data_IF_773027347076
#
_entry.id   IF_773027347076
#
_cell.length_a   1.000
_cell.length_b   1.000
_cell.length_c   1.000
_cell.angle_alpha   90.00
_cell.angle_beta   90.00
_cell.angle_gamma   90.00
#
_symmetry.space_group_name_H-M   'P 1'
#
loop_
_entity.id
_entity.type
_entity.pdbx_description
1 polymer ?
#
# COMPACT_ATOMS: atom_id res chain seq x y z
N UNK A 1 -38.78 -5.68 45.76
CA UNK A 1 -37.44 -6.39 44.79
C UNK A 1 -37.55 -5.99 43.62
N UNK A 2 -37.34 -5.07 42.81
CA UNK A 2 -37.32 -5.13 41.21
C UNK A 2 -35.86 -5.96 40.97
N UNK A 3 -36.25 -6.81 39.54
CA UNK A 3 -34.40 -7.35 39.15
C UNK A 3 -33.99 -6.33 38.68
N UNK A 4 -32.45 -6.45 38.76
CA UNK A 4 -31.63 -5.93 38.18
C UNK A 4 -31.19 -6.47 37.15
N UNK A 5 -31.56 -5.22 36.03
CA UNK A 5 -31.37 -5.75 34.79
C UNK A 5 -29.64 -5.72 34.67
N UNK A 6 -29.23 -7.24 34.00
CA UNK A 6 -27.88 -7.16 33.93
C UNK A 6 -27.13 -6.35 32.96
N UNK A 7 -26.81 -5.32 32.69
CA UNK A 7 -27.04 -4.54 31.58
C UNK A 7 -25.57 -5.55 30.72
N UNK A 8 -25.62 -6.08 30.03
CA UNK A 8 -25.42 -6.94 28.99
C UNK A 8 -24.27 -5.32 28.72
N UNK A 9 -22.44 -6.23 28.47
CA UNK A 9 -21.63 -5.23 28.12
C UNK A 9 -21.93 -5.12 26.15
N UNK A 10 -22.56 -3.66 25.65
CA UNK A 10 -22.60 -3.94 24.16
C UNK A 10 -21.35 -4.06 23.40
N UNK A 11 -21.26 -5.45 22.63
CA UNK A 11 -19.71 -5.46 21.93
C UNK A 11 -19.79 -4.10 21.08
N UNK A 12 -18.86 -3.81 21.02
CA UNK A 12 -18.72 -2.66 19.77
C UNK A 12 -17.67 -3.28 19.46
N UNK A 13 -18.49 -3.61 18.04
CA UNK A 13 -18.59 -4.64 16.79
C UNK A 13 -17.06 -3.85 16.21
N UNK A 14 -17.20 -1.95 16.19
CA UNK A 14 -15.96 -1.21 15.51
C UNK A 14 -14.81 -1.66 16.00
N UNK A 15 -14.82 -1.70 17.78
CA UNK A 15 -13.80 -1.97 18.34
C UNK A 15 -13.05 -3.27 18.18
N UNK A 16 -14.03 -4.24 17.77
CA UNK A 16 -13.55 -6.29 17.71
C UNK A 16 -13.30 -6.56 16.45
N UNK A 17 -13.85 -5.55 15.37
CA UNK A 17 -13.49 -5.52 14.03
C UNK A 17 -12.16 -5.29 14.15
N UNK A 18 -11.62 -3.78 14.40
CA UNK A 18 -10.43 -3.32 14.43
C UNK A 18 -9.34 -4.12 15.40
N UNK A 19 -9.37 -4.59 16.30
CA UNK A 19 -8.47 -5.96 17.55
C UNK A 19 -8.04 -6.97 16.10
N UNK A 20 -9.56 -7.57 15.55
CA UNK A 20 -9.42 -8.61 14.75
C UNK A 20 -8.09 -8.55 13.27
N UNK A 21 -8.67 -7.02 12.89
CA UNK A 21 -7.49 -6.64 11.70
C UNK A 21 -6.32 -6.65 12.27
N UNK A 22 -5.83 -6.07 13.33
CA UNK A 22 -4.60 -5.88 13.86
C UNK A 22 -4.22 -7.39 14.26
N UNK A 23 -4.89 -8.10 14.46
CA UNK A 23 -4.21 -9.48 14.52
C UNK A 23 -4.14 -10.26 13.26
N UNK A 24 -5.02 -9.75 12.34
CA UNK A 24 -4.25 -10.80 10.88
C UNK A 24 -3.02 -10.11 10.44
N UNK A 25 -3.20 -8.55 10.90
CA UNK A 25 -1.67 -7.94 9.94
C UNK A 25 -0.64 -8.65 10.59
N UNK A 26 -0.83 -8.46 11.84
CA UNK A 26 0.64 -9.45 12.77
C UNK A 26 0.90 -10.33 12.35
N UNK A 27 -0.41 -11.35 11.99
CA UNK A 27 -0.33 -12.74 12.00
C UNK A 27 0.48 -12.96 9.91
N UNK A 28 -0.13 -12.28 9.26
CA UNK A 28 0.35 -11.77 7.79
C UNK A 28 2.07 -11.21 8.14
N UNK A 29 2.33 -10.64 8.45
CA UNK A 29 3.62 -9.98 9.13
C UNK A 29 4.46 -10.82 9.35
N UNK A 30 4.21 -11.32 10.47
CA UNK A 30 5.29 -13.13 10.67
C UNK A 30 5.32 -14.24 9.52
N UNK A 31 3.99 -14.19 8.52
CA UNK A 31 4.15 -14.62 7.31
C UNK A 31 5.47 -14.90 6.12
N UNK A 32 5.10 -13.10 6.50
CA UNK A 32 5.84 -12.78 5.71
C UNK A 32 7.80 -12.87 5.92
N UNK A 33 7.43 -12.24 7.03
CA UNK A 33 8.79 -12.27 7.45
C UNK A 33 9.44 -14.23 7.46
N UNK A 34 8.72 -15.01 7.56
CA UNK A 34 9.60 -16.37 7.30
C UNK A 34 9.13 -17.06 6.52
N UNK A 35 8.37 -16.17 4.88
CA UNK A 35 8.84 -16.83 3.26
C UNK A 35 9.98 -15.82 2.98
N UNK A 36 10.14 -14.74 3.50
CA UNK A 36 11.19 -13.35 3.14
C UNK A 36 13.01 -14.71 3.62
N UNK A 37 12.68 -15.01 4.68
CA UNK A 37 13.38 -15.93 5.46
C UNK A 37 14.01 -17.21 4.82
N UNK A 38 13.69 -17.78 4.43
CA UNK A 38 13.22 -19.07 3.14
C UNK A 38 13.21 -18.81 2.25
N UNK A 39 13.41 -17.49 1.28
CA UNK A 39 14.06 -17.26 0.21
C UNK A 39 15.62 -16.34 0.00
N UNK A 40 15.25 -15.92 1.49
CA UNK A 40 17.29 -15.55 1.89
C UNK A 40 17.82 -15.94 2.10
N UNK A 41 17.79 -17.75 2.20
CA UNK A 41 18.93 -18.65 2.53
C UNK A 41 19.69 -19.08 1.67
N UNK A 42 20.74 -19.34 1.74
CA UNK A 42 21.77 -19.88 1.02
C UNK A 42 21.13 -21.11 0.06
N UNK A 43 20.96 -21.48 -1.40
CA UNK A 43 20.62 -22.55 -2.23
C UNK A 43 21.25 -24.05 -1.19
N UNK A 44 22.74 -23.91 -0.95
CA UNK A 44 22.97 -25.08 -0.12
C UNK A 44 22.02 -26.04 1.41
N UNK A 45 21.46 -24.67 1.60
CA UNK A 45 21.06 -25.11 3.02
C UNK A 45 19.45 -24.96 2.83
N UNK A 46 18.96 -23.92 1.41
CA UNK A 46 17.51 -23.21 1.63
C UNK A 46 16.87 -23.74 0.28
N UNK A 47 15.82 -23.10 -0.55
CA UNK A 47 15.41 -23.16 -1.45
C UNK A 47 16.15 -23.30 -2.80
N UNK A 48 16.76 -23.72 -3.67
CA UNK A 48 17.19 -24.08 -4.53
C UNK A 48 17.05 -22.64 -5.36
N UNK A 49 18.18 -21.86 -6.25
CA UNK A 49 18.08 -20.98 -7.13
C UNK A 49 17.46 -21.51 -8.39
N UNK A 50 16.39 -20.82 -9.35
CA UNK A 50 15.53 -20.94 -10.13
C UNK A 50 14.88 -22.80 -10.18
N UNK A 51 14.88 -23.06 -9.32
CA UNK A 51 13.50 -23.84 -8.89
C UNK A 51 12.65 -23.28 -8.76
N UNK A 52 11.17 -24.47 -9.06
CA UNK A 52 9.93 -23.65 -9.16
C UNK A 52 8.95 -23.63 -7.74
N UNK A 53 9.98 -24.49 -6.55
CA UNK A 53 9.48 -24.20 -5.13
C UNK A 53 10.25 -22.53 -5.09
N UNK A 54 11.20 -21.61 -5.40
CA UNK A 54 11.24 -20.49 -4.87
C UNK A 54 10.57 -19.55 -5.62
N UNK A 55 10.36 -19.96 -6.92
CA UNK A 55 9.07 -19.12 -7.77
C UNK A 55 8.00 -19.28 -7.07
N UNK A 56 7.57 -20.28 -6.13
CA UNK A 56 6.15 -20.50 -5.44
C UNK A 56 6.32 -19.49 -4.29
N UNK A 57 6.97 -19.93 -3.56
CA UNK A 57 7.48 -19.15 -2.74
C UNK A 57 7.43 -17.34 -2.45
N UNK A 58 8.10 -17.20 -3.38
CA UNK A 58 8.24 -15.49 -3.62
C UNK A 58 7.17 -14.82 -3.96
N UNK A 59 5.52 -15.62 -4.90
CA UNK A 59 4.49 -15.40 -5.15
C UNK A 59 3.79 -15.71 -3.87
N UNK A 60 3.61 -16.56 -3.04
CA UNK A 60 2.86 -16.40 -2.04
C UNK A 60 3.01 -15.50 -0.86
N UNK A 61 4.58 -15.05 -0.92
CA UNK A 61 5.41 -14.05 -0.05
C UNK A 61 4.69 -12.55 -0.44
N UNK A 62 4.61 -12.36 -1.82
CA UNK A 62 3.59 -11.10 -2.44
C UNK A 62 2.50 -11.09 -1.93
N UNK A 63 1.54 -12.54 -2.27
CA UNK A 63 0.42 -12.54 -1.59
C UNK A 63 -0.15 -12.19 -0.33
N UNK A 64 0.72 -12.35 0.47
CA UNK A 64 0.59 -12.23 2.06
C UNK A 64 0.88 -10.65 2.16
N UNK A 65 1.93 -9.95 1.36
CA UNK A 65 2.35 -8.74 1.66
C UNK A 65 1.11 -7.70 1.28
N UNK A 66 0.59 -8.49 -0.01
CA UNK A 66 -0.35 -7.53 -0.76
C UNK A 66 -1.92 -7.20 0.40
N UNK A 67 -2.34 -8.48 0.89
CA UNK A 67 -3.31 -8.64 1.79
C UNK A 67 -2.96 -8.07 3.01
N UNK A 68 -1.38 -8.42 4.02
CA UNK A 68 -1.22 -7.28 4.80
C UNK A 68 -1.27 -6.00 4.24
N UNK A 69 -1.10 -5.49 3.00
CA UNK A 69 -1.14 -4.08 2.85
C UNK A 69 -2.55 -3.46 2.92
N UNK A 70 -3.54 -4.15 2.16
CA UNK A 70 -5.23 -3.83 2.02
C UNK A 70 -5.33 -3.78 3.29
N UNK A 71 -5.28 -4.55 4.40
CA UNK A 71 -5.77 -4.52 5.44
C UNK A 71 -5.30 -3.10 6.44
N UNK A 72 -3.92 -2.71 6.14
CA UNK A 72 -3.59 -1.37 6.66
C UNK A 72 -3.76 -0.41 6.15
N UNK A 73 -4.42 -0.34 4.68
CA UNK A 73 -5.21 0.92 4.42
C UNK A 73 -6.69 0.68 4.92
N UNK A 74 -6.64 -0.53 4.72
CA UNK A 74 -8.56 -0.30 5.09
C UNK A 74 -8.88 0.18 6.56
N UNK A 75 -7.50 0.02 7.89
CA UNK A 75 -7.45 0.60 9.06
C UNK A 75 -7.45 1.60 9.03
N UNK A 76 -6.15 2.29 8.01
CA UNK A 76 -6.08 3.53 8.20
C UNK A 76 -7.59 4.33 7.24
N UNK A 77 -8.23 4.32 6.75
CA UNK A 77 -9.19 4.80 6.25
C UNK A 77 -10.14 4.77 6.83
N UNK A 78 -10.37 3.68 7.80
CA UNK A 78 -11.72 3.68 8.52
C UNK A 78 -11.29 4.56 10.03
N UNK A 79 -9.32 4.89 10.30
CA UNK A 79 -9.27 6.00 11.49
C UNK A 79 -9.21 7.24 10.56
N UNK A 80 -9.21 7.39 9.40
CA UNK A 80 -9.58 8.81 8.61
C UNK A 80 -10.86 9.31 9.12
N UNK A 81 -11.63 8.34 8.40
CA UNK A 81 -13.55 8.59 8.43
C UNK A 81 -13.64 8.77 10.16
N UNK A 82 -13.69 7.94 11.14
CA UNK A 82 -13.49 8.11 12.28
C UNK A 82 -13.40 9.53 12.94
N UNK A 83 -12.49 10.60 12.62
CA UNK A 83 -11.37 11.44 12.63
C UNK A 83 -10.16 11.10 14.48
N UNK A 84 -10.00 9.94 14.04
CA UNK A 84 -9.23 9.45 15.18
C UNK A 84 -7.51 8.86 14.60
N UNK A 85 -7.56 9.00 13.28
CA UNK A 85 -6.22 9.05 12.32
C UNK A 85 -5.26 10.52 12.77
N UNK A 86 -3.81 10.12 13.82
CA UNK A 86 -3.04 11.19 14.04
C UNK A 86 -2.77 11.76 13.01
N UNK A 87 -3.23 12.60 12.32
CA UNK A 87 -2.45 13.39 10.85
C UNK A 87 -1.25 13.75 11.36
N UNK A 88 -0.34 13.59 11.02
CA UNK A 88 1.30 14.23 11.27
C UNK A 88 1.88 14.54 10.34
N UNK A 89 1.62 15.44 9.41
CA UNK A 89 2.68 16.19 8.63
C UNK A 89 4.19 16.55 8.87
N UNK A 90 4.88 16.05 8.08
CA UNK A 90 6.18 17.24 7.84
C UNK A 90 6.92 17.49 6.79
N UNK A 91 7.55 18.16 6.80
CA UNK A 91 8.86 18.37 5.82
C UNK A 91 9.22 17.28 5.22
N UNK A 92 9.83 16.56 4.45
CA UNK A 92 10.54 15.80 3.96
C UNK A 92 11.11 15.54 2.48
N UNK A 93 11.93 15.66 2.85
CA UNK A 93 12.78 15.01 1.00
C UNK A 93 11.99 13.59 0.29
N UNK A 94 11.50 13.78 -0.96
CA UNK A 94 10.59 12.86 -1.54
C UNK A 94 11.15 11.84 -1.97
N UNK A 95 12.92 12.34 -2.16
CA UNK A 95 13.78 11.27 -2.48
C UNK A 95 13.70 10.04 -1.70
N UNK A 96 13.73 10.49 -0.45
CA UNK A 96 14.07 9.17 1.01
C UNK A 96 12.62 8.42 1.30
N UNK A 97 11.90 8.87 0.67
CA UNK A 97 10.50 8.42 0.73
C UNK A 97 10.25 7.58 -0.53
N UNK A 98 10.85 7.95 -1.72
CA UNK A 98 10.68 6.98 -3.20
C UNK A 98 12.21 5.67 -3.01
N UNK A 99 13.57 6.11 -2.23
CA UNK A 99 13.95 5.38 -2.02
C UNK A 99 13.71 3.83 -1.06
N UNK A 100 12.90 4.28 0.08
CA UNK A 100 12.03 3.70 0.45
C UNK A 100 11.34 3.10 -0.06
N UNK A 101 10.34 3.07 -0.99
CA UNK A 101 9.24 2.52 -0.70
C UNK A 101 9.99 1.30 -2.41
N UNK A 102 11.29 2.04 -3.11
CA UNK A 102 11.58 0.89 -4.19
C UNK A 102 12.34 0.09 -3.31
N UNK A 103 13.03 0.05 -2.32
CA UNK A 103 13.62 -0.98 -1.55
C UNK A 103 12.96 -1.89 -1.11
N UNK A 104 11.24 -1.80 -0.85
CA UNK A 104 10.43 -2.71 -0.31
C UNK A 104 10.03 -3.38 -1.86
N UNK A 105 9.87 -2.75 -3.10
CA UNK A 105 9.59 -3.44 -3.72
C UNK A 105 10.19 -4.15 -4.97
N UNK A 106 11.63 -3.38 -4.94
CA UNK A 106 12.73 -4.05 -5.59
C UNK A 106 13.60 -6.12 -5.82
N UNK A 107 13.06 -6.79 -4.22
CA UNK A 107 12.71 -7.82 -4.83
C UNK A 107 11.98 -8.86 -5.38
N UNK A 108 11.07 -7.80 -5.15
CA UNK A 108 9.67 -8.40 -6.50
C UNK A 108 10.02 -8.20 -7.93
N UNK A 109 10.73 -6.77 -7.93
CA UNK A 109 11.11 -6.47 -9.77
C UNK A 109 11.61 -7.56 -10.37
N UNK A 110 12.87 -7.36 -9.20
CA UNK A 110 14.22 -8.48 -9.63
C UNK A 110 13.52 -9.90 -9.69
N UNK A 111 12.71 -10.73 -8.83
CA UNK A 111 12.08 -11.79 -8.90
C UNK A 111 12.10 -12.15 -10.32
N UNK A 112 10.76 -11.32 -11.22
CA UNK A 112 10.26 -11.09 -12.61
C UNK A 112 10.88 -10.94 -13.93
N UNK A 113 12.15 -9.90 -13.17
CA UNK A 113 12.61 -9.33 -14.29
C UNK A 113 12.70 -8.12 -14.90
N UNK A 114 12.08 -7.75 -14.14
CA UNK A 114 11.09 -6.04 -14.61
C UNK A 114 11.96 -5.05 -13.97
N UNK A 115 12.91 -3.86 -14.71
CA UNK A 115 13.93 -3.09 -14.92
C UNK A 115 12.71 -1.90 -14.25
N UNK A 116 13.29 -1.18 -13.13
CA UNK A 116 12.84 0.07 -12.34
C UNK A 116 13.66 0.97 -12.37
N UNK A 117 13.48 2.64 -13.08
CA UNK A 117 13.87 3.53 -13.28
C UNK A 117 13.26 4.20 -11.60
N UNK A 118 13.71 5.53 -11.64
CA UNK A 118 14.17 6.29 -10.31
C UNK A 118 14.31 7.51 -11.33
N UNK A 119 13.26 8.57 -11.03
CA UNK A 119 13.67 10.11 -11.46
C UNK A 119 13.38 11.07 -10.26
N UNK A 120 13.63 11.09 -8.75
CA UNK A 120 13.15 12.53 -8.14
C UNK A 120 14.75 13.53 -7.63
N UNK A 121 14.20 14.82 -7.77
CA UNK A 121 15.57 15.25 -7.19
C UNK A 121 15.61 15.89 -6.02
N UNK A 122 16.99 15.68 -5.95
CA UNK A 122 17.47 15.34 -4.08
C UNK A 122 17.11 17.01 -2.98
N UNK A 123 16.92 17.59 -3.64
CA UNK A 123 16.36 18.80 -3.62
C UNK A 123 14.90 19.26 -3.31
N UNK A 124 13.89 18.08 -3.46
CA UNK A 124 12.83 17.82 -3.85
C UNK A 124 11.60 17.98 -2.30
N UNK A 125 11.72 19.05 -1.50
CA UNK A 125 10.77 18.64 -0.43
C UNK A 125 9.41 18.56 -0.53
N UNK A 126 8.68 17.70 0.29
CA UNK A 126 7.17 17.87 0.29
C UNK A 126 6.60 18.02 2.09
N UNK A 127 5.89 18.92 1.91
CA UNK A 127 4.83 18.21 3.24
C UNK A 127 4.07 17.13 3.33
N UNK A 128 4.11 16.23 3.93
CA UNK A 128 3.25 15.05 3.88
C UNK A 128 3.10 14.27 5.21
N UNK A 129 2.52 13.74 5.55
CA UNK A 129 2.37 12.26 6.48
C UNK A 129 3.20 11.21 5.71
N UNK A 130 4.45 10.66 6.46
CA UNK A 130 5.53 9.81 5.54
C UNK A 130 4.25 8.42 5.36
N UNK A 131 3.64 8.02 6.79
CA UNK A 131 3.13 6.87 6.55
C UNK A 131 2.34 6.48 5.58
N UNK A 132 1.46 7.65 5.43
CA UNK A 132 -0.04 7.54 4.43
C UNK A 132 0.77 7.69 3.33
N UNK A 133 1.74 8.39 2.79
CA UNK A 133 2.19 8.67 1.63
C UNK A 133 3.18 7.48 1.04
N UNK A 134 3.44 6.83 2.39
CA UNK A 134 4.69 5.96 1.69
C UNK A 134 3.11 4.76 1.78
N UNK A 135 2.18 4.09 2.22
CA UNK A 135 1.64 3.61 1.79
C UNK A 135 1.13 3.54 0.28
N UNK A 136 0.58 4.80 0.39
CA UNK A 136 0.09 5.12 -1.74
C UNK A 136 1.00 4.48 -2.21
N UNK A 137 2.38 5.16 -2.40
CA UNK A 137 3.35 4.81 -3.54
C UNK A 137 3.74 3.41 -3.61
N UNK A 138 3.86 2.48 -2.30
CA UNK A 138 4.68 1.43 -2.17
C UNK A 138 3.37 0.56 -3.14
N UNK A 139 1.57 0.74 -2.91
CA UNK A 139 0.41 0.18 -3.31
C UNK A 139 0.71 0.45 -5.41
N UNK A 140 0.97 1.69 -5.65
CA UNK A 140 1.12 2.27 -6.69
C UNK A 140 2.30 1.19 -7.12
N UNK A 141 3.83 1.29 -6.71
CA UNK A 141 4.50 0.13 -6.93
C UNK A 141 4.15 -0.92 -7.49
N UNK A 142 3.45 -1.88 -6.23
CA UNK A 142 3.02 -2.92 -6.40
C UNK A 142 2.44 -3.39 -6.63
N UNK A 143 1.31 -2.20 -7.93
CA UNK A 143 0.42 -2.61 -8.72
C UNK A 143 0.88 -2.27 -10.17
N UNK A 144 1.97 -1.22 -10.04
CA UNK A 144 2.87 -1.45 -11.36
C UNK A 144 3.25 -2.90 -11.81
N UNK A 145 4.06 -3.52 -10.80
CA UNK A 145 4.88 -4.51 -11.13
C UNK A 145 3.88 -5.38 -11.67
N UNK A 146 2.74 -5.18 -10.64
CA UNK A 146 1.50 -7.13 -11.44
C UNK A 146 1.27 -6.91 -12.77
N UNK A 147 1.29 -5.89 -13.01
CA UNK A 147 0.66 -5.06 -14.65
C UNK A 147 1.83 -4.82 -15.18
N UNK A 148 2.71 -4.24 -15.48
CA UNK A 148 3.77 -4.31 -16.21
C UNK A 148 4.61 -5.41 -17.32
N UNK A 149 4.93 -4.99 -17.97
CA UNK A 149 5.87 -6.27 -19.21
C UNK A 149 7.05 -5.73 -18.79
N UNK A 150 7.65 -5.12 -18.56
CA UNK A 150 9.42 -5.00 -18.75
C UNK A 150 9.81 -4.02 -17.63
N UNK A 151 9.18 -3.14 -17.85
CA UNK A 151 9.50 -1.62 -17.22
C UNK A 151 8.41 -0.79 -16.30
N UNK A 152 9.34 -0.48 -15.02
CA UNK A 152 8.74 0.65 -14.39
C UNK A 152 9.40 2.28 -14.21
N UNK A 153 8.76 3.18 -14.07
CA UNK A 153 9.64 4.62 -14.05
C UNK A 153 8.34 5.06 -11.95
N UNK A 154 9.38 5.33 -11.39
CA UNK A 154 8.82 6.11 -10.03
C UNK A 154 9.46 7.07 -10.85
N UNK A 155 8.38 8.44 -10.30
CA UNK A 155 8.61 9.92 -10.81
C UNK A 155 7.89 11.03 -9.98
N UNK A 156 9.11 11.98 -9.15
CA UNK A 156 8.36 13.08 -8.83
C UNK A 156 9.14 14.11 -8.68
N UNK A 157 7.98 15.75 -9.23
CA UNK A 157 8.30 16.75 -9.28
C UNK A 157 7.69 17.92 -9.15
N UNK A 158 8.16 18.77 -8.62
CA UNK A 158 7.32 19.77 -8.18
C UNK A 158 6.14 19.99 -9.11
N UNK A 159 5.05 20.91 -8.63
CA UNK A 159 3.70 20.92 -9.49
C UNK A 159 2.93 22.06 -8.63
N UNK A 160 2.62 22.79 -9.27
CA UNK A 160 1.99 24.08 -8.90
C UNK A 160 2.49 24.38 -7.27
N UNK A 161 1.28 24.20 -6.29
CA UNK A 161 1.53 24.20 -4.81
C UNK A 161 1.70 23.24 -4.33
N UNK A 162 2.20 22.22 -4.54
CA UNK A 162 2.68 20.89 -4.32
C UNK A 162 3.72 19.94 -4.60
N UNK A 163 3.67 18.63 -4.73
CA UNK A 163 4.26 18.27 -5.61
C UNK A 163 3.73 16.99 -5.95
N UNK A 164 3.93 16.64 -7.30
CA UNK A 164 3.44 15.28 -8.04
C UNK A 164 4.36 13.77 -8.10
N UNK A 165 4.02 12.89 -7.36
CA UNK A 165 4.66 11.17 -7.59
C UNK A 165 3.71 10.89 -8.35
N UNK A 166 4.25 9.81 -9.33
CA UNK A 166 4.29 9.03 -10.89
C UNK A 166 4.61 8.68 -10.75
N UNK A 167 3.69 7.16 -10.76
CA UNK A 167 4.27 5.70 -11.00
C UNK A 167 4.17 5.32 -12.41
N UNK A 168 4.42 4.84 -13.44
CA UNK A 168 4.45 4.59 -14.85
C UNK A 168 4.79 3.20 -15.02
N UNK A 169 4.05 2.30 -16.04
CA UNK A 169 4.49 1.14 -16.64
C UNK A 169 4.17 0.87 -17.96
N UNK A 170 4.88 -0.09 -18.39
CA UNK A 170 4.40 -0.50 -19.65
C UNK A 170 3.49 -1.71 -19.97
N UNK A 171 2.44 -1.64 -18.83
CA UNK A 171 1.46 -2.68 -19.03
C UNK A 171 0.12 -2.43 -19.79
N UNK A 172 -1.09 -2.75 -20.07
CA UNK A 172 -1.99 -2.88 -20.34
C UNK A 172 -3.05 -1.34 -19.98
N UNK A 173 -2.68 -0.64 -19.08
CA UNK A 173 -3.15 0.28 -18.81
C UNK A 173 -4.56 0.17 -18.34
N UNK A 174 -5.23 1.26 -17.84
CA UNK A 174 -6.17 0.87 -16.98
C UNK A 174 -7.16 1.13 -17.61
N UNK A 175 -8.54 -0.11 -17.45
CA UNK A 175 -9.92 -0.02 -17.54
C UNK A 175 -10.34 1.18 -18.20
N UNK A 176 -11.40 1.03 -19.71
CA UNK A 176 -11.42 2.72 -19.87
C UNK A 176 -12.48 2.77 -18.78
N UNK A 177 -13.24 2.23 -18.21
CA UNK A 177 -14.07 2.20 -17.10
C UNK A 177 -13.84 3.42 -16.03
N UNK A 178 -12.28 2.75 -15.74
CA UNK A 178 -11.57 3.75 -14.64
C UNK A 178 -11.64 4.90 -14.43
N UNK A 179 -10.92 5.07 -16.06
CA UNK A 179 -10.42 6.39 -16.92
C UNK A 179 -12.06 7.30 -16.99
N UNK A 180 -12.99 6.90 -17.16
CA UNK A 180 -14.17 7.41 -17.79
C UNK A 180 -14.80 8.25 -16.30
N UNK A 181 -14.50 7.52 -15.28
CA UNK A 181 -15.34 7.95 -13.54
C UNK A 181 -14.39 9.21 -13.22
N UNK A 182 -13.09 9.94 -13.77
CA UNK A 182 -12.17 11.10 -13.80
C UNK A 182 -12.22 11.19 -12.10
N UNK A 183 -12.64 10.16 -11.03
CA UNK A 183 -12.23 10.39 -9.53
C UNK A 183 -12.40 9.03 -9.14
N UNK A 184 -11.51 8.68 -8.64
CA UNK A 184 -11.34 7.25 -8.21
C UNK A 184 -12.43 7.05 -6.54
N UNK A 185 -13.13 8.37 -6.15
CA UNK A 185 -14.00 8.31 -5.03
C UNK A 185 -15.43 7.79 -5.92
N UNK A 186 -15.63 7.65 -7.03
CA UNK A 186 -16.79 7.03 -7.25
C UNK A 186 -16.54 5.92 -8.01
N UNK A 187 -15.60 5.50 -7.88
CA UNK A 187 -15.19 3.60 -8.01
C UNK A 187 -15.83 2.72 -6.72
N UNK A 188 -17.25 2.48 -6.67
CA UNK A 188 -17.76 1.86 -5.56
C UNK A 188 -16.37 0.27 -5.64
N UNK A 189 -16.34 -0.21 -4.59
CA UNK A 189 -15.39 -1.19 -4.44
C UNK A 189 -16.21 -2.66 -4.73
N UNK A 190 -15.40 -3.05 -6.00
CA UNK A 190 -16.10 -3.81 -6.58
C UNK A 190 -15.06 -4.96 -6.22
N UNK A 191 -15.85 -6.07 -5.67
CA UNK A 191 -15.55 -7.58 -5.41
C UNK A 191 -15.43 -8.42 -6.25
N UNK A 192 -15.68 -8.64 -7.46
CA UNK A 192 -16.17 -9.44 -8.60
C UNK A 192 -14.51 -9.69 -9.48
N UNK A 193 -14.00 -8.78 -9.34
CA UNK A 193 -12.68 -8.77 -10.36
C UNK A 193 -11.29 -8.43 -9.52
N UNK A 194 -11.34 -9.07 -8.31
CA UNK A 194 -10.29 -9.21 -7.28
C UNK A 194 -9.38 -7.87 -7.20
N UNK A 195 -9.78 -6.73 -8.08
CA UNK A 195 -8.80 -5.83 -8.03
C UNK A 195 -10.08 -4.65 -7.74
N UNK A 196 -10.51 -4.38 -6.33
CA UNK A 196 -11.23 -3.63 -5.26
C UNK A 196 -11.50 -2.52 -5.70
N UNK A 197 -10.65 -1.58 -6.28
CA UNK A 197 -10.27 -0.17 -6.39
C UNK A 197 -10.11 0.17 -4.87
N UNK A 198 -9.76 -0.07 -4.11
CA UNK A 198 -8.84 0.53 -2.68
C UNK A 198 -7.49 0.94 -2.32
N UNK A 199 -6.81 1.32 -3.27
CA UNK A 199 -5.44 1.72 -3.69
C UNK A 199 -6.09 2.97 -4.08
N UNK A 200 -6.70 3.42 -5.23
CA UNK A 200 -7.08 4.30 -5.62
C UNK A 200 -8.02 5.18 -4.80
N UNK A 201 -8.79 4.62 -3.97
CA UNK A 201 -9.79 4.97 -3.20
C UNK A 201 -8.85 5.84 -1.84
N UNK A 202 -8.32 4.84 -1.72
CA UNK A 202 -7.20 5.45 -0.81
C UNK A 202 -6.06 6.36 -0.92
N UNK A 203 -5.43 6.38 -2.30
CA UNK A 203 -4.89 7.44 -2.54
C UNK A 203 -5.49 8.34 -2.46
N UNK A 204 -6.75 8.34 -3.21
CA UNK A 204 -7.73 10.25 -3.30
C UNK A 204 -8.25 10.68 -1.71
N UNK A 205 -8.29 9.64 -0.70
CA UNK A 205 -8.08 9.92 0.75
C UNK A 205 -7.34 10.55 1.32
N UNK A 206 -6.01 9.92 0.61
CA UNK A 206 -4.72 10.23 1.58
C UNK A 206 -4.72 11.91 1.03
N UNK A 207 -4.85 12.04 -0.59
CA UNK A 207 -4.36 13.18 -1.43
C UNK A 207 -5.31 14.17 -0.55
N UNK A 208 -6.89 13.74 -0.31
CA UNK A 208 -7.43 14.58 -0.25
C UNK A 208 -7.48 15.53 1.39
N UNK A 209 -6.92 14.38 2.53
CA UNK A 209 -6.20 14.82 3.62
C UNK A 209 -5.06 15.74 3.73
N UNK A 210 -4.23 15.79 3.10
CA UNK A 210 -3.13 16.69 2.88
C UNK A 210 -3.55 17.81 1.99
N UNK A 211 -4.25 17.97 0.96
CA UNK A 211 -4.89 19.34 0.44
C UNK A 211 -6.00 20.13 1.67
N UNK A 212 -6.13 19.62 2.62
CA UNK A 212 -7.07 20.26 3.59
C UNK A 212 -6.24 20.70 4.80
N UNK A 213 -5.08 20.00 4.93
CA UNK A 213 -3.88 20.38 5.95
C UNK A 213 -3.28 21.67 5.55
N UNK A 214 -3.17 21.89 4.12
CA UNK A 214 -2.33 23.06 3.93
C UNK A 214 -3.19 24.39 3.65
N UNK A 215 -4.64 24.69 4.03
CA UNK A 215 -5.68 25.73 4.43
C UNK A 215 -5.74 26.19 5.77
N UNK A 216 -5.02 25.78 6.79
CA UNK A 216 -4.93 26.31 7.81
C UNK A 216 -4.07 26.92 8.28
#
# INVERSE_FOLDING_TARGET
>A
TPPMSADRPKLDIATFLLSSIHDMKNSLGMMAAHLEDALAEPAENGIPSGSPARGKTAQALYEVQRVNNHLIQLLALYKIDQSFYPFDPQERPLADLAREALARAMPLATSQGIEVDFDCPEDLYGWFDHELVFGVVLQALHSALHYTRTHVLLSACAHDSGVMITVEDDGPGFPDFLLAQGNAAQCGISFETGNTGLGLYFANAVAGLHQAGNKS
#
